data_IF_814130708286
#
_entry.id   IF_814130708286
#
_cell.length_a   1.000
_cell.length_b   1.000
_cell.length_c   1.000
_cell.angle_alpha   90.00
_cell.angle_beta   90.00
_cell.angle_gamma   90.00
#
_symmetry.space_group_name_H-M   'P 1'
#
loop_
_entity.id
_entity.type
_entity.pdbx_description
1 polymer ?
#
# COMPACT_ATOMS: atom_id res chain seq x y z
N UNK A 1 10.21 4.04 1.82
CA UNK A 1 10.81 5.31 0.99
C UNK A 1 10.22 7.08 1.36
N UNK A 2 9.53 7.01 2.43
CA UNK A 2 8.60 8.17 2.67
C UNK A 2 10.17 9.44 3.22
N UNK A 3 11.11 9.25 3.21
CA UNK A 3 11.88 10.82 3.06
C UNK A 3 12.85 10.58 1.76
N UNK A 4 12.71 9.63 0.65
CA UNK A 4 13.12 9.79 -0.51
C UNK A 4 12.73 11.08 -1.13
N UNK A 5 13.73 11.77 -2.06
CA UNK A 5 13.54 13.26 -2.37
C UNK A 5 13.93 12.76 -4.28
N UNK A 6 13.41 12.82 -5.14
CA UNK A 6 13.52 12.95 -6.53
C UNK A 6 14.82 13.17 -7.39
N UNK A 7 15.68 12.35 -7.63
CA UNK A 7 17.37 12.24 -7.80
C UNK A 7 18.61 11.81 -6.20
N UNK A 8 17.76 11.46 -5.06
CA UNK A 8 18.73 11.17 -4.02
C UNK A 8 19.00 9.53 -4.02
N UNK A 9 20.50 9.62 -4.14
CA UNK A 9 20.68 8.11 -4.26
C UNK A 9 21.42 7.45 -3.12
N UNK A 10 21.36 6.48 -2.61
CA UNK A 10 22.17 5.40 -1.29
C UNK A 10 23.02 4.80 -1.51
N UNK A 11 24.00 4.96 -0.45
CA UNK A 11 25.38 4.27 -1.15
C UNK A 11 25.61 2.91 -1.17
N UNK A 12 24.47 2.06 -0.38
CA UNK A 12 24.61 0.54 -0.26
C UNK A 12 22.85 0.06 -0.79
N UNK A 13 22.27 -0.73 -1.21
CA UNK A 13 20.83 -1.40 -1.11
C UNK A 13 20.47 -1.50 0.66
N UNK A 14 19.58 -0.62 0.82
CA UNK A 14 18.67 -1.31 2.16
C UNK A 14 18.12 -2.31 2.23
N UNK A 15 18.23 -3.59 3.41
CA UNK A 15 17.35 -3.85 2.92
C UNK A 15 15.70 -4.25 3.57
N UNK A 16 14.77 -4.71 2.56
CA UNK A 16 13.32 -4.50 3.00
C UNK A 16 12.68 -4.13 3.88
N UNK A 17 12.74 -5.42 4.78
CA UNK A 17 12.05 -5.42 5.90
C UNK A 17 13.00 -5.50 7.34
N UNK A 18 14.48 -5.39 7.05
CA UNK A 18 15.21 -5.36 7.99
C UNK A 18 15.68 -3.91 8.24
N UNK A 19 15.12 -2.69 7.31
CA UNK A 19 15.16 -1.19 7.74
C UNK A 19 13.56 -1.05 7.86
N UNK A 20 12.99 -1.41 8.47
CA UNK A 20 11.20 -1.55 8.99
C UNK A 20 11.67 -0.55 9.98
N UNK A 21 10.68 0.64 9.91
CA UNK A 21 10.61 1.41 11.57
C UNK A 21 9.34 1.33 12.07
N UNK A 22 9.05 2.71 13.11
CA UNK A 22 7.83 2.44 14.04
C UNK A 22 7.39 3.02 13.49
N UNK A 23 7.35 4.06 12.18
CA UNK A 23 6.79 4.83 11.31
C UNK A 23 6.06 3.56 10.56
N UNK A 24 6.81 3.39 9.62
CA UNK A 24 5.91 2.19 8.76
C UNK A 24 5.27 1.18 9.59
N UNK A 25 5.30 0.92 10.53
CA UNK A 25 4.22 -0.12 11.51
C UNK A 25 3.04 0.72 11.58
N UNK A 26 3.36 2.06 12.03
CA UNK A 26 1.97 2.74 12.31
C UNK A 26 1.09 3.21 11.09
N UNK A 27 1.52 3.68 9.68
CA UNK A 27 1.12 3.63 8.81
C UNK A 27 0.25 2.02 8.30
N UNK A 28 1.04 1.13 8.47
CA UNK A 28 0.51 -0.33 7.67
C UNK A 28 -0.76 -0.74 8.79
N UNK A 29 -0.43 0.05 10.24
CA UNK A 29 -1.53 -0.52 10.83
C UNK A 29 -2.79 0.56 10.62
N UNK A 30 -2.63 1.37 10.37
CA UNK A 30 -3.58 2.67 9.96
C UNK A 30 -4.01 2.12 9.06
N UNK A 31 -3.41 1.82 8.14
CA UNK A 31 -4.34 1.38 6.56
C UNK A 31 -4.89 0.26 6.55
N UNK A 32 -4.64 -1.23 8.17
CA UNK A 32 -5.36 -1.97 7.86
C UNK A 32 -6.38 -1.68 8.97
N UNK A 33 -6.86 -0.86 9.60
CA UNK A 33 -7.62 -0.25 10.36
C UNK A 33 -8.89 0.61 9.23
N UNK A 34 -8.85 1.11 8.08
CA UNK A 34 -9.51 0.92 7.29
C UNK A 34 -9.89 0.66 6.61
N UNK A 35 -9.09 -0.56 6.18
CA UNK A 35 -9.44 -2.00 5.87
C UNK A 35 -10.64 -2.77 6.07
N UNK A 36 -10.41 -2.98 7.96
CA UNK A 36 -11.48 -3.17 8.13
C UNK A 36 -12.59 -3.03 8.69
N UNK A 37 -12.63 -1.50 8.42
CA UNK A 37 -14.05 -0.76 7.97
C UNK A 37 -14.65 -0.72 6.60
N UNK A 38 -13.95 -0.92 5.46
CA UNK A 38 -14.17 -1.42 4.33
C UNK A 38 -14.59 -3.11 4.84
N UNK A 39 -14.06 -3.82 5.36
CA UNK A 39 -14.59 -5.11 5.36
C UNK A 39 -16.09 -5.17 6.28
N UNK A 40 -16.30 -4.29 7.41
CA UNK A 40 -17.62 -4.59 7.77
C UNK A 40 -18.39 -4.38 7.16
N UNK A 41 -18.28 -2.77 6.23
CA UNK A 41 -19.02 -2.91 5.07
C UNK A 41 -19.89 -3.51 4.24
N UNK A 42 -18.97 -4.33 3.91
CA UNK A 42 -19.03 -5.24 2.23
C UNK A 42 -20.50 -6.10 2.66
N UNK A 43 -21.47 -5.52 1.88
CA UNK A 43 -22.54 -6.30 1.52
C UNK A 43 -22.68 -7.98 1.36
N UNK A 44 -21.68 -8.78 1.98
CA UNK A 44 -21.42 -10.04 1.77
C UNK A 44 -21.26 -10.70 2.64
N UNK A 45 -21.20 -12.05 3.15
CA UNK A 45 -20.80 -12.47 4.19
C UNK A 45 -19.51 -13.19 4.51
N UNK A 46 -18.28 -12.22 4.99
CA UNK A 46 -17.24 -12.53 5.04
C UNK A 46 -16.48 -13.53 6.28
N UNK A 47 -15.60 -14.72 6.34
CA UNK A 47 -14.91 -14.76 7.28
C UNK A 47 -14.48 -14.28 8.00
N UNK A 48 -14.69 -13.81 9.48
CA UNK A 48 -13.50 -13.25 10.27
C UNK A 48 -12.01 -12.75 9.44
N UNK A 49 -11.61 -11.62 8.98
CA UNK A 49 -10.12 -11.55 9.00
C UNK A 49 -9.31 -10.86 9.76
N UNK A 50 -8.48 -11.51 10.75
CA UNK A 50 -8.30 -11.10 11.84
C UNK A 50 -7.28 -9.83 11.26
N UNK A 51 -7.30 -9.01 12.77
CA UNK A 51 -6.31 -7.50 12.09
C UNK A 51 -4.76 -7.98 12.27
N UNK A 52 -4.16 -7.16 11.43
CA UNK A 52 -2.73 -6.97 11.06
C UNK A 52 -1.70 -7.52 12.64
N UNK A 53 -2.71 -7.12 13.51
CA UNK A 53 -2.10 -6.78 14.75
C UNK A 53 -1.88 -8.57 15.17
N UNK A 54 -3.57 -8.83 15.64
CA UNK A 54 -3.72 -10.22 15.76
C UNK A 54 -2.84 -11.20 15.11
N UNK A 55 -2.66 -10.93 13.69
CA UNK A 55 -2.18 -12.23 12.70
C UNK A 55 -0.70 -12.17 13.22
N UNK A 56 0.10 -10.91 13.34
CA UNK A 56 1.62 -10.85 14.11
C UNK A 56 1.68 -11.37 15.42
N UNK A 57 0.67 -11.28 16.12
CA UNK A 57 0.65 -11.56 17.82
C UNK A 57 1.36 -10.41 18.21
N UNK A 58 1.03 -9.20 17.58
CA UNK A 58 1.43 -7.74 18.44
C UNK A 58 0.51 -6.64 18.66
N UNK A 59 0.87 -5.55 19.72
CA UNK A 59 0.04 -5.17 20.34
C UNK A 59 0.18 -3.68 20.08
N UNK A 60 1.13 -3.28 19.23
CA UNK A 60 1.41 -1.70 19.09
C UNK A 60 2.46 -1.54 17.71
N UNK A 61 2.53 -0.65 17.54
CA UNK A 61 3.81 0.04 16.24
C UNK A 61 5.13 -0.84 16.79
N UNK A 62 4.96 -0.60 17.97
CA UNK A 62 6.68 -1.20 18.14
C UNK A 62 6.96 -2.96 18.29
N UNK A 63 5.93 -3.60 18.67
CA UNK A 63 6.18 -4.80 18.82
C UNK A 63 5.73 -5.79 17.32
N UNK A 64 4.90 -4.56 16.67
CA UNK A 64 4.77 -4.81 15.07
C UNK A 64 6.32 -5.00 14.12
N UNK A 65 7.36 -3.83 14.65
CA UNK A 65 7.97 -3.24 13.64
C UNK A 65 9.17 -4.99 14.54
N UNK A 66 9.04 -5.20 15.89
CA UNK A 66 10.37 -6.16 16.30
C UNK A 66 9.49 -7.38 15.09
N UNK A 67 8.28 -7.48 15.27
CA UNK A 67 7.86 -8.74 14.55
C UNK A 67 8.37 -8.91 13.53
N UNK A 68 8.21 -8.42 12.58
CA UNK A 68 8.58 -8.01 11.09
C UNK A 68 10.09 -8.00 10.96
N UNK A 69 10.98 -7.44 11.75
CA UNK A 69 12.44 -7.26 11.34
C UNK A 69 12.79 -8.91 11.84
N UNK A 70 12.16 -9.80 13.27
CA UNK A 70 12.62 -11.41 13.51
C UNK A 70 12.44 -12.47 12.01
N UNK A 71 11.67 -12.15 11.19
CA UNK A 71 10.97 -13.11 10.54
C UNK A 71 12.06 -13.18 9.44
N UNK A 72 12.81 -14.78 9.78
CA UNK A 72 13.80 -15.33 8.84
C UNK A 72 13.61 -14.91 8.14
N UNK A 73 12.56 -15.55 7.12
CA UNK A 73 12.36 -15.85 5.87
C UNK A 73 12.77 -13.51 4.76
N UNK A 74 12.64 -12.84 6.01
CA UNK A 74 12.43 -11.47 5.37
C UNK A 74 13.97 -10.74 5.67
N UNK A 75 15.09 -11.45 6.39
CA UNK A 75 16.33 -11.07 7.06
C UNK A 75 16.91 -10.66 5.48
N UNK A 76 16.82 -11.30 3.83
CA UNK A 76 17.55 -11.43 3.10
C UNK A 76 16.99 -10.82 1.57
N UNK A 77 16.10 -9.96 2.16
CA UNK A 77 15.09 -9.37 0.66
C UNK A 77 15.63 -7.97 0.66
N UNK A 78 15.98 -7.89 -0.73
CA UNK A 78 16.77 -6.37 -0.87
C UNK A 78 15.59 -5.31 -1.03
N UNK A 79 15.53 -3.89 -0.74
CA UNK A 79 14.57 -2.79 -1.47
C UNK A 79 14.84 -3.10 -3.13
N UNK A 80 13.92 -2.87 -3.90
CA UNK A 80 14.03 -2.97 -5.28
C UNK A 80 14.72 -1.68 -5.76
N UNK A 81 15.87 -1.86 -6.10
CA UNK A 81 16.99 -0.81 -6.55
C UNK A 81 18.06 -0.67 -7.68
N UNK A 82 17.61 -0.15 -8.80
CA UNK A 82 18.43 0.15 -9.90
C UNK A 82 20.05 0.58 -9.59
N UNK A 83 20.66 0.32 -10.22
CA UNK A 83 22.44 0.78 -9.67
C UNK A 83 22.31 1.42 -10.68
N UNK A 84 23.20 2.99 -10.76
CA UNK A 84 23.82 4.07 -11.24
C UNK A 84 25.38 4.57 -10.96
N UNK A 85 25.51 5.57 -12.06
CA UNK A 85 27.14 5.88 -11.54
C UNK A 85 27.60 6.88 -10.11
N UNK A 86 26.10 7.06 -9.78
CA UNK A 86 26.27 7.67 -8.12
C UNK A 86 25.68 6.73 -7.34
N UNK A 87 25.48 5.77 -7.41
CA UNK A 87 25.00 4.94 -6.21
C UNK A 87 23.73 4.02 -6.91
N UNK A 88 22.77 4.39 -5.60
CA UNK A 88 21.67 3.13 -5.89
C UNK A 88 20.25 3.93 -5.74
N UNK A 89 19.25 4.03 -6.78
CA UNK A 89 17.89 4.66 -7.05
C UNK A 89 17.25 3.72 -7.01
N UNK A 90 15.68 4.30 -5.82
CA UNK A 90 14.45 2.70 -6.21
C UNK A 90 14.10 2.96 -7.64
N UNK A 91 14.07 1.44 -7.95
CA UNK A 91 13.50 0.77 -8.79
C UNK A 91 12.11 1.06 -8.75
N UNK A 92 11.59 2.24 -9.21
CA UNK A 92 10.14 2.46 -9.24
C UNK A 92 9.19 1.60 -10.89
N UNK A 93 10.13 1.10 -11.23
CA UNK A 93 9.70 -0.08 -12.42
C UNK A 93 8.96 -1.26 -11.80
N UNK A 94 9.73 -2.02 -10.66
CA UNK A 94 9.77 -2.83 -10.06
C UNK A 94 7.80 -3.20 -9.57
N UNK A 95 7.77 -4.87 -10.16
CA UNK A 95 6.41 -5.03 -9.68
C UNK A 95 5.57 -4.25 -8.26
N UNK A 96 6.44 -4.10 -7.33
CA UNK A 96 6.64 -3.52 -6.07
C UNK A 96 5.53 -2.27 -6.05
N UNK A 97 5.73 -1.60 -7.21
CA UNK A 97 4.83 -0.23 -7.20
C UNK A 97 4.47 -0.39 -8.73
N UNK A 98 4.29 -1.09 -9.84
CA UNK A 98 3.45 -1.22 -11.11
C UNK A 98 2.32 -1.93 -11.00
N UNK A 99 2.28 -3.15 -9.92
CA UNK A 99 1.50 -4.02 -9.52
C UNK A 99 0.30 -3.68 -8.28
N UNK A 100 1.82 -3.66 -7.06
CA UNK A 100 0.54 -3.28 -5.21
C UNK A 100 0.20 -2.19 -5.68
N UNK A 101 0.75 -0.70 -6.82
CA UNK A 101 -0.39 0.00 -6.06
C UNK A 101 -1.47 0.03 -7.31
N UNK A 102 -1.89 -0.07 -8.59
CA UNK A 102 -2.78 0.13 -9.25
C UNK A 102 -3.87 -0.97 -9.79
N UNK A 103 -3.25 -2.54 -9.03
CA UNK A 103 -4.20 -4.10 -8.87
C UNK A 103 -4.13 -4.18 -7.36
N UNK A 104 -3.46 -3.43 -6.26
CA UNK A 104 -3.91 -3.91 -5.16
C UNK A 104 -4.85 -2.63 -4.30
N UNK A 105 -3.43 -1.60 -3.94
CA UNK A 105 -3.84 -0.87 -3.04
C UNK A 105 -5.10 0.04 -3.70
N UNK A 106 -5.53 0.86 -4.56
CA UNK A 106 -6.12 1.06 -5.87
C UNK A 106 -7.48 0.49 -5.68
N UNK A 107 -7.82 -1.08 -5.44
CA UNK A 107 -8.63 -1.41 -5.77
C UNK A 107 -9.50 -1.73 -4.39
N UNK A 108 -8.68 -1.30 -3.04
CA UNK A 108 -9.33 -1.55 -1.94
C UNK A 108 -9.95 0.02 -1.80
N UNK A 109 -8.95 0.94 -2.13
CA UNK A 109 -9.33 2.46 -2.28
C UNK A 109 -10.95 2.69 -3.36
N UNK A 110 -10.83 2.23 -4.38
CA UNK A 110 -12.61 2.06 -4.79
C UNK A 110 -13.20 1.84 -4.49
N UNK A 111 -13.24 0.51 -3.74
CA UNK A 111 -14.10 -0.67 -2.96
C UNK A 111 -14.73 0.48 -1.94
N UNK A 112 -13.54 1.42 -0.70
CA UNK A 112 -13.61 2.09 -0.53
C UNK A 112 -14.84 3.25 -0.44
N UNK A 113 -14.70 3.78 -2.02
CA UNK A 113 -15.04 5.42 -2.38
C UNK A 113 -16.94 4.99 -2.95
N UNK A 114 -17.33 3.58 -3.36
CA UNK A 114 -17.97 3.10 -3.21
C UNK A 114 -19.11 2.89 -2.02
N UNK A 115 -18.71 2.54 -1.18
CA UNK A 115 -18.96 2.39 0.33
C UNK A 115 -19.08 3.84 1.14
N UNK A 116 -18.68 4.92 0.57
CA UNK A 116 -18.58 5.98 1.17
C UNK A 116 -17.47 5.79 2.44
N UNK A 117 -16.60 5.07 2.46
CA UNK A 117 -15.61 4.94 3.66
C UNK A 117 -14.59 5.82 3.51
N UNK A 118 -14.11 6.65 4.30
CA UNK A 118 -12.63 7.56 4.68
C UNK A 118 -11.66 6.59 4.55
N UNK A 119 -10.35 6.89 3.68
CA UNK A 119 -9.02 6.04 3.53
C UNK A 119 -8.54 7.06 3.55
N UNK A 120 -7.91 7.97 4.48
CA UNK A 120 -7.05 9.15 4.31
C UNK A 120 -5.43 8.32 4.64
N UNK A 121 -5.11 7.46 5.29
CA UNK A 121 -4.24 6.74 5.08
C UNK A 121 -3.39 6.05 4.02
N UNK A 122 -4.18 5.07 3.12
CA UNK A 122 -4.26 5.21 1.86
C UNK A 122 -4.13 5.87 1.06
N UNK A 123 -5.03 7.04 0.82
CA UNK A 123 -4.70 8.46 0.02
C UNK A 123 -3.42 8.67 0.07
N UNK A 124 -2.60 9.04 1.10
CA UNK A 124 -1.34 9.08 1.37
C UNK A 124 -0.48 8.20 1.03
N UNK A 125 -0.60 6.82 0.82
CA UNK A 125 0.33 5.86 0.02
C UNK A 125 -0.22 6.70 -1.40
N UNK A 126 -1.92 6.27 -2.17
CA UNK A 126 -1.46 6.57 -3.40
C UNK A 126 -1.08 7.50 -3.88
N UNK A 127 -1.43 8.52 -3.35
CA UNK A 127 -1.09 10.10 -3.49
C UNK A 127 0.63 10.21 -3.87
N UNK A 128 1.45 9.25 -2.94
CA UNK A 128 3.03 9.88 -3.12
C UNK A 128 3.17 8.25 -4.14
N UNK A 129 2.74 7.54 -4.30
CA UNK A 129 2.85 6.38 -5.21
C UNK A 129 2.50 6.74 -6.71
N UNK A 130 1.66 7.68 -7.14
CA UNK A 130 1.18 7.95 -8.14
C UNK A 130 1.79 9.29 -8.75
N UNK A 131 2.90 10.37 -7.57
CA UNK A 131 3.59 10.91 -8.16
C UNK A 131 5.18 10.15 -8.45
N UNK A 132 5.56 9.07 -8.05
CA UNK A 132 7.05 8.88 -8.04
C UNK A 132 6.62 7.98 -9.33
N UNK A 133 4.92 7.43 -10.02
CA UNK A 133 5.46 6.56 -10.95
C UNK A 133 4.87 7.40 -12.15
N UNK A 134 4.69 8.72 -11.59
CA UNK A 134 4.14 9.57 -12.93
C UNK A 134 3.15 9.24 -13.59
N UNK A 135 1.87 8.68 -12.61
CA UNK A 135 0.57 8.29 -13.40
C UNK A 135 -0.44 9.62 -12.28
N UNK A 136 -1.87 9.53 -12.43
CA UNK A 136 -2.82 10.43 -12.00
C UNK A 136 -3.71 9.32 -12.00
N UNK A 137 -3.88 9.03 -10.40
CA UNK A 137 -5.15 8.25 -10.40
C UNK A 137 -6.53 8.68 -8.86
N UNK A 138 -5.84 9.28 -8.13
CA UNK A 138 -6.44 10.62 -7.27
C UNK A 138 -6.53 11.74 -7.82
N UNK A 139 -7.46 12.50 -7.96
CA UNK A 139 -7.73 13.74 -8.30
C UNK A 139 -8.86 14.36 -7.58
N UNK A 140 -8.45 15.88 -6.95
CA UNK A 140 -9.36 16.82 -5.95
C UNK A 140 -9.91 15.17 -5.15
N UNK A 141 -9.20 14.47 -4.01
CA UNK A 141 -9.95 13.48 -3.26
C UNK A 141 -11.00 12.36 -3.60
N UNK A 142 -10.56 12.38 -5.32
CA UNK A 142 -11.44 11.32 -5.52
C UNK A 142 -10.81 10.57 -6.63
N UNK A 143 -10.90 8.82 -7.06
CA UNK A 143 -10.49 8.30 -8.19
C UNK A 143 -11.19 8.85 -9.50
N UNK A 144 -10.36 9.98 -9.67
CA UNK A 144 -10.84 10.41 -11.52
C UNK A 144 -9.91 11.02 -12.01
N UNK A 145 -8.72 10.29 -11.95
CA UNK A 145 -7.37 10.52 -12.68
C UNK A 145 -7.76 9.60 -13.83
N UNK A 146 -6.98 10.45 -14.90
CA UNK A 146 -6.43 9.85 -16.03
C UNK A 146 -5.96 8.48 -16.44
N UNK A 147 -5.28 7.67 -15.29
CA UNK A 147 -4.81 6.98 -15.63
C UNK A 147 -5.94 5.60 -15.32
N UNK A 148 -6.59 5.87 -14.39
CA UNK A 148 -7.51 4.48 -13.71
C UNK A 148 -7.47 3.56 -14.85
N UNK A 149 -7.83 3.64 -16.26
CA UNK A 149 -8.30 2.66 -16.98
C UNK A 149 -7.52 1.76 -17.59
N UNK A 150 -6.21 1.75 -16.87
CA UNK A 150 -5.14 1.07 -17.03
C UNK A 150 -4.94 -0.16 -15.74
N UNK A 151 -6.12 0.20 -14.78
CA UNK A 151 -5.76 -0.49 -12.73
C UNK A 151 -6.76 -1.34 -12.97
N UNK A 152 -6.84 -1.76 -11.47
CA UNK A 152 -7.93 -2.84 -11.33
C UNK A 152 -8.51 -1.96 -10.66
N UNK A 153 -9.66 -0.42 -11.11
CA UNK A 153 -10.42 0.21 -10.85
C UNK A 153 -11.62 -0.68 -10.65
N UNK A 154 -12.06 -0.27 -9.32
CA UNK A 154 -13.93 -0.89 -9.20
C UNK A 154 -14.60 0.46 -9.35
N UNK A 155 -15.48 0.82 -10.17
CA UNK A 155 -16.44 1.71 -10.21
C UNK A 155 -17.70 0.64 -10.06
N UNK A 156 -18.87 1.53 -8.96
CA UNK A 156 -19.71 1.78 -8.46
C UNK A 156 -20.84 0.15 -8.92
N UNK A 157 -20.68 0.49 -10.63
CA UNK A 157 -21.73 -0.15 -11.32
C UNK A 157 -21.10 -2.27 -11.55
N UNK A 158 -20.17 -2.21 -11.64
CA UNK A 158 -18.90 -3.38 -11.69
C UNK A 158 -18.75 -3.59 -9.76
N UNK A 159 -18.84 -3.13 -9.10
CA UNK A 159 -19.32 -3.16 -7.58
C UNK A 159 -20.63 -3.93 -7.30
N UNK A 160 -21.17 -3.46 -7.97
CA UNK A 160 -22.93 -4.10 -7.44
C UNK A 160 -23.26 -5.08 -9.15
N UNK A 161 -22.35 -5.51 -9.77
CA UNK A 161 -22.84 -6.15 -10.69
C UNK A 161 -21.97 -7.63 -9.53
N UNK A 162 -20.38 -7.31 -9.06
CA UNK A 162 -19.91 -8.30 -8.69
C UNK A 162 -20.50 -8.49 -7.52
N UNK A 163 -21.52 -8.33 -6.64
CA UNK A 163 -21.93 -8.91 -5.57
C UNK A 163 -23.75 -9.61 -6.24
N UNK A 164 -24.00 -9.72 -6.96
CA UNK A 164 -25.24 -10.47 -7.67
C UNK A 164 -24.73 -11.63 -8.31
N UNK A 165 -23.40 -12.19 -8.00
CA UNK A 165 -23.43 -13.98 -8.48
C UNK A 165 -22.83 -14.56 -7.00
#
# INVERSE_FOLDING_TARGET
FHTWSRGKTYHEIPGFYNSWDEESSELLIACDNEFQQILKALPVRIEPIPTLLEYYDSYDARSLTRKIRSIIAFKHIPAPMEKTEKGFLPDFKSRYFTEDFPFGLLIIKSIAEVLNICTPNIDKILLWGQDVLNKEYIHEGELKGKDLSETGYINADLFYKLLKN
#
